data_IF_624942449432
#
_entry.id   IF_624942449432
#
_cell.length_a   1.000
_cell.length_b   1.000
_cell.length_c   1.000
_cell.angle_alpha   90.00
_cell.angle_beta   90.00
_cell.angle_gamma   90.00
#
_symmetry.space_group_name_H-M   'P 1'
#
loop_
_entity.id
_entity.type
_entity.pdbx_description
1 polymer ?
#
# COMPACT_ATOMS: atom_id res chain seq x y z
N UNK A 1 18.20 -0.18 13.45
CA UNK A 1 16.85 0.30 13.12
C UNK A 1 16.66 1.87 13.43
N UNK A 2 16.84 2.59 12.08
CA UNK A 2 16.66 4.32 11.74
C UNK A 2 15.12 4.47 11.92
N UNK A 3 14.61 4.56 13.14
CA UNK A 3 13.40 4.75 14.01
C UNK A 3 13.15 6.34 14.03
N UNK A 4 12.72 6.15 12.25
CA UNK A 4 12.06 7.95 11.62
C UNK A 4 10.65 8.17 12.28
N UNK A 5 10.52 9.21 13.40
CA UNK A 5 9.28 9.36 13.98
C UNK A 5 8.31 9.18 12.55
N UNK A 6 7.14 8.58 12.42
CA UNK A 6 6.02 8.90 10.99
C UNK A 6 5.28 9.97 12.00
N UNK A 7 5.08 11.51 10.60
CA UNK A 7 4.41 12.33 11.26
C UNK A 7 2.86 12.30 11.26
N UNK A 8 2.12 12.75 11.86
CA UNK A 8 0.85 12.81 12.26
C UNK A 8 0.16 13.66 11.64
N UNK A 9 -0.57 13.93 10.77
CA UNK A 9 -1.70 14.77 9.75
C UNK A 9 -2.89 15.13 10.56
N UNK A 10 -3.72 16.31 10.11
CA UNK A 10 -4.88 16.59 10.63
C UNK A 10 -5.94 16.37 9.18
N UNK A 11 -6.95 15.40 8.88
CA UNK A 11 -7.61 15.25 8.39
C UNK A 11 -8.99 15.75 8.77
N UNK A 12 -9.79 16.54 7.75
CA UNK A 12 -10.70 17.30 7.73
C UNK A 12 -12.07 16.70 7.70
N UNK A 13 -12.87 15.78 8.33
CA UNK A 13 -14.08 15.24 7.70
C UNK A 13 -15.49 16.00 8.68
N UNK A 14 -16.74 15.81 7.64
CA UNK A 14 -18.07 16.37 7.77
C UNK A 14 -18.34 15.87 9.38
N UNK A 15 -17.51 15.29 10.32
CA UNK A 15 -18.08 14.82 11.77
C UNK A 15 -17.28 15.61 12.76
N UNK A 16 -16.09 16.30 12.11
CA UNK A 16 -14.50 17.02 13.16
C UNK A 16 -13.57 16.41 12.51
N UNK A 17 -12.74 16.93 12.54
CA UNK A 17 -10.90 17.11 12.53
C UNK A 17 -10.50 15.72 13.04
N UNK A 18 -10.06 14.72 12.55
CA UNK A 18 -9.52 13.45 12.71
C UNK A 18 -7.81 13.26 12.13
N UNK A 19 -6.94 12.93 13.88
CA UNK A 19 -5.54 13.29 13.90
C UNK A 19 -5.52 11.16 13.61
N UNK A 20 -4.67 11.41 11.94
CA UNK A 20 -3.94 10.05 12.25
C UNK A 20 -2.37 10.25 11.83
N UNK A 21 -1.92 9.34 11.32
CA UNK A 21 -0.57 8.85 10.85
C UNK A 21 -1.13 8.96 9.22
N UNK A 22 0.75 9.48 8.85
CA UNK A 22 0.22 9.94 6.93
C UNK A 22 0.01 8.67 6.35
N UNK A 23 0.44 7.46 6.45
CA UNK A 23 0.32 6.28 5.88
C UNK A 23 -0.97 5.83 5.72
N UNK A 24 -1.73 6.24 7.00
CA UNK A 24 -3.62 6.08 7.08
C UNK A 24 -4.23 6.84 6.38
N UNK A 25 -3.65 8.45 6.54
CA UNK A 25 -4.13 8.98 5.44
C UNK A 25 -4.47 8.84 3.96
N UNK A 26 -2.54 8.27 3.87
CA UNK A 26 -2.61 7.95 2.30
C UNK A 26 -3.63 6.89 1.74
N UNK A 27 -4.11 6.04 2.67
CA UNK A 27 -4.76 4.54 2.54
C UNK A 27 -6.41 5.45 2.74
N UNK A 28 -6.93 6.48 3.10
CA UNK A 28 -7.83 7.14 2.95
C UNK A 28 -8.13 7.53 1.60
N UNK A 29 -6.66 8.06 1.01
CA UNK A 29 -7.20 8.38 -0.44
C UNK A 29 -6.44 7.40 -1.59
N UNK A 30 -6.70 6.32 -1.00
CA UNK A 30 -6.57 5.05 -1.81
C UNK A 30 -4.95 5.18 -2.05
N UNK A 31 -3.95 5.19 -1.67
CA UNK A 31 -2.84 5.27 -2.01
C UNK A 31 -1.98 4.14 -0.75
N UNK A 32 -1.56 3.23 -1.43
CA UNK A 32 -0.66 2.52 -0.99
C UNK A 32 0.76 2.51 -0.95
N UNK A 33 1.82 2.15 -0.24
CA UNK A 33 3.18 2.57 -0.38
C UNK A 33 3.70 1.61 0.09
N UNK A 34 4.73 0.53 -0.99
CA UNK A 34 5.60 -0.34 -0.59
C UNK A 34 6.93 0.47 -0.46
N UNK A 35 7.47 0.48 0.83
CA UNK A 35 8.95 1.31 1.27
C UNK A 35 9.71 0.42 1.46
N UNK A 36 9.96 -0.96 1.87
CA UNK A 36 10.43 -1.50 2.27
C UNK A 36 11.26 -3.07 1.26
N UNK A 37 11.97 -3.87 1.88
CA UNK A 37 12.07 -5.39 0.99
C UNK A 37 10.68 -5.86 1.47
N UNK A 38 10.35 -6.88 0.33
CA UNK A 38 8.86 -7.38 0.49
C UNK A 38 9.39 -8.97 1.36
N UNK A 39 8.78 -8.98 2.57
CA UNK A 39 8.75 -10.46 3.25
C UNK A 39 7.02 -10.72 3.44
N UNK A 40 6.84 -11.99 3.90
CA UNK A 40 5.62 -12.35 4.30
C UNK A 40 4.90 -11.46 5.37
N UNK A 41 5.67 -10.90 6.02
CA UNK A 41 4.91 -9.72 6.78
C UNK A 41 4.28 -8.43 6.12
N UNK A 42 5.07 -7.73 5.45
CA UNK A 42 4.93 -6.60 4.52
C UNK A 42 4.04 -7.13 3.41
N UNK A 43 3.61 -8.39 2.84
CA UNK A 43 2.89 -9.12 1.57
C UNK A 43 1.56 -9.66 2.76
N UNK A 44 1.68 -9.55 4.14
CA UNK A 44 0.05 -9.70 4.53
C UNK A 44 -0.62 -8.83 4.53
N UNK A 45 0.40 -7.33 5.20
CA UNK A 45 -0.02 -6.20 5.51
C UNK A 45 -0.74 -5.08 3.87
N UNK A 46 -0.23 -5.55 3.01
CA UNK A 46 -0.57 -4.79 1.63
C UNK A 46 -1.58 -6.10 1.40
N UNK A 47 -1.67 -7.06 1.32
CA UNK A 47 -3.15 -8.15 0.93
C UNK A 47 -4.19 -7.48 1.96
N UNK A 48 -3.92 -7.50 3.05
CA UNK A 48 -4.90 -6.23 3.85
C UNK A 48 -6.06 -5.25 3.33
N UNK A 49 -4.49 -4.05 3.03
CA UNK A 49 -4.99 -2.70 2.51
C UNK A 49 -5.42 -3.13 1.34
N UNK A 50 -5.39 -3.82 0.54
CA UNK A 50 -6.19 -3.84 -0.88
C UNK A 50 -7.75 -4.51 -0.84
N UNK A 51 -7.53 -5.39 0.18
CA UNK A 51 -9.01 -6.00 0.27
C UNK A 51 -9.57 -4.86 0.69
N UNK A 52 -8.92 -4.35 1.62
CA UNK A 52 -9.70 -3.35 2.64
C UNK A 52 -10.29 -2.04 1.71
N UNK A 53 -9.72 -1.74 0.46
CA UNK A 53 -10.11 -1.01 -0.72
C UNK A 53 -10.93 -1.32 -1.88
N UNK A 54 -10.84 -2.71 -2.06
CA UNK A 54 -11.93 -3.22 -2.41
C UNK A 54 -13.41 -3.26 -2.06
N UNK A 55 -13.16 -3.48 -0.34
CA UNK A 55 -14.76 -3.76 0.05
C UNK A 55 -15.00 -2.05 0.64
N UNK A 56 -13.98 -1.19 0.54
CA UNK A 56 -14.86 0.07 0.87
C UNK A 56 -14.95 0.63 -0.73
N UNK A 57 -14.41 0.60 -1.65
CA UNK A 57 -14.87 1.12 -2.86
C UNK A 57 -14.54 0.21 -4.05
N UNK A 58 -15.31 -0.82 -4.60
CA UNK A 58 -14.69 -1.64 -5.55
C UNK A 58 -14.70 -0.85 -7.10
N UNK A 59 -15.03 -0.17 -7.72
CA UNK A 59 -14.67 0.93 -8.46
C UNK A 59 -13.94 1.90 -8.54
N UNK A 60 -13.21 2.22 -8.16
CA UNK A 60 -12.22 3.17 -7.71
C UNK A 60 -10.86 2.80 -7.44
N UNK A 61 -10.05 3.41 -8.46
CA UNK A 61 -8.71 2.65 -8.57
C UNK A 61 -8.23 2.64 -7.49
N UNK A 62 -7.22 2.13 -7.33
CA UNK A 62 -5.90 2.39 -6.30
C UNK A 62 -4.54 2.40 -6.71
N UNK A 63 -3.89 3.15 -5.71
CA UNK A 63 -2.54 3.94 -6.38
C UNK A 63 -1.65 3.55 -5.71
N UNK A 64 -0.88 2.09 -6.02
CA UNK A 64 0.70 1.21 -5.61
C UNK A 64 1.58 1.97 -5.89
N UNK A 65 2.39 2.60 -5.36
CA UNK A 65 3.55 3.52 -5.08
C UNK A 65 4.93 2.10 -4.21
N UNK A 66 5.88 2.37 -5.29
CA UNK A 66 6.48 0.97 -5.05
C UNK A 66 7.86 1.68 -4.67
N UNK A 67 8.86 1.59 -3.93
CA UNK A 67 10.21 1.67 -3.30
C UNK A 67 10.54 0.42 -2.63
N UNK A 68 11.00 -0.77 -3.22
CA UNK A 68 11.15 -1.92 -3.43
C UNK A 68 12.70 -2.16 -3.44
N UNK A 69 13.51 -3.03 -2.47
CA UNK A 69 15.01 -3.81 -2.90
C UNK A 69 14.97 -5.28 -3.45
N UNK A 70 13.32 -5.77 -3.54
CA UNK A 70 13.17 -7.08 -3.59
C UNK A 70 12.83 -7.55 -2.58
N UNK A 71 12.98 -9.36 -2.42
CA UNK A 71 12.18 -10.00 -1.22
C UNK A 71 12.10 -11.42 -1.76
N UNK A 72 11.32 -11.93 -0.87
CA UNK A 72 11.07 -13.39 -1.06
C UNK A 72 9.82 -13.05 -2.38
N UNK A 73 10.15 -14.10 -3.46
CA UNK A 73 8.93 -14.61 -4.53
C UNK A 73 7.53 -14.80 -3.89
N UNK A 74 7.86 -15.90 -3.06
CA UNK A 74 6.15 -16.37 -2.50
C UNK A 74 5.54 -15.18 -1.80
N UNK A 75 6.14 -14.12 -1.08
CA UNK A 75 5.40 -13.02 -0.86
C UNK A 75 4.98 -12.40 -1.97
N UNK A 76 6.02 -12.06 -2.85
CA UNK A 76 5.27 -11.18 -4.07
C UNK A 76 3.71 -11.91 -4.93
N UNK A 77 4.19 -13.21 -4.90
CA UNK A 77 2.79 -14.09 -5.39
C UNK A 77 1.57 -14.04 -4.66
N UNK A 78 1.69 -13.82 -3.35
CA UNK A 78 0.66 -13.20 -2.64
C UNK A 78 -0.11 -12.15 -2.78
N UNK A 79 0.80 -10.86 -3.06
CA UNK A 79 0.41 -9.61 -3.16
C UNK A 79 -0.50 -9.69 -4.61
N UNK A 80 0.59 -10.27 -5.49
CA UNK A 80 0.12 -10.46 -7.28
C UNK A 80 -1.04 -10.69 -7.51
N UNK A 81 -1.79 -12.25 -7.09
CA UNK A 81 -2.48 -12.91 -7.15
C UNK A 81 -3.70 -12.07 -6.24
N UNK A 82 -3.41 -11.44 -5.42
CA UNK A 82 -4.47 -10.07 -4.57
C UNK A 82 -4.64 -9.19 -5.58
N UNK A 83 -3.52 -8.88 -6.43
CA UNK A 83 -3.98 -7.37 -7.33
C UNK A 83 -4.62 -7.36 -8.59
N UNK A 84 -4.61 -8.97 -8.88
CA UNK A 84 -5.41 -9.61 -10.10
C UNK A 84 -6.80 -9.53 -9.70
N UNK A 85 -6.79 -10.50 -8.47
CA UNK A 85 -8.15 -10.84 -7.62
C UNK A 85 -9.47 -9.82 -7.31
N UNK A 86 -8.73 -8.68 -7.00
CA UNK A 86 -9.80 -7.51 -6.77
C UNK A 86 -10.22 -6.90 -8.16
N UNK A 87 -11.28 -6.56 -7.57
CA UNK A 87 -12.05 -5.35 -9.10
C UNK A 87 -11.62 -4.36 -8.93
N UNK A 88 -11.08 -3.06 -8.18
CA UNK A 88 -10.00 -2.20 -8.69
C UNK A 88 -8.96 -2.65 -9.46
N UNK A 89 -9.23 -1.30 -10.20
CA UNK A 89 -7.46 -0.88 -11.42
C UNK A 89 -6.37 -0.65 -10.45
N UNK A 90 -5.74 -1.33 -10.70
CA UNK A 90 -3.79 -0.80 -9.45
C UNK A 90 -3.32 0.00 -10.52
N UNK A 91 -3.01 1.51 -9.93
CA UNK A 91 -1.82 1.96 -10.88
C UNK A 91 -0.75 1.94 -10.32
N UNK A 92 0.36 1.27 -10.79
CA UNK A 92 1.91 1.03 -10.09
C UNK A 92 2.35 2.29 -10.16
N UNK A 93 3.18 2.73 -9.48
CA UNK A 93 4.20 3.96 -9.85
C UNK A 93 5.42 3.72 -9.25
N UNK A 94 6.63 3.57 -9.66
CA UNK A 94 7.88 3.44 -8.82
C UNK A 94 8.63 5.02 -8.24
N UNK A 95 8.59 5.07 -7.41
CA UNK A 95 9.38 5.95 -6.41
C UNK A 95 10.32 5.73 -5.77
N UNK A 96 12.04 5.79 -6.58
CA UNK A 96 13.03 5.08 -6.39
C UNK A 96 13.82 4.20 -7.05
N UNK A 97 13.13 3.10 -6.82
CA UNK A 97 13.66 1.38 -7.19
C UNK A 97 12.73 0.59 -7.18
N UNK A 98 12.68 -0.09 -8.18
CA UNK A 98 11.82 -1.56 -8.37
C UNK A 98 12.59 -2.42 -8.73
N UNK A 99 13.03 -3.48 -7.95
CA UNK A 99 14.38 -4.44 -7.81
C UNK A 99 13.29 -5.89 -7.40
N UNK A 100 13.87 -6.86 -8.95
CA UNK A 100 13.80 -8.13 -8.78
C UNK A 100 11.75 -8.52 -8.96
N UNK A 101 11.98 -9.01 -7.52
CA UNK A 101 10.09 -9.03 -6.97
C UNK A 101 9.17 -7.59 -7.30
N UNK A 102 10.02 -6.59 -7.12
CA UNK A 102 9.27 -5.67 -6.83
C UNK A 102 8.76 -4.77 -8.05
N UNK A 103 9.51 -5.65 -9.25
CA UNK A 103 9.44 -5.08 -10.56
C UNK A 103 8.34 -5.48 -11.92
N UNK A 104 7.94 -6.68 -10.82
CA UNK A 104 7.16 -7.51 -11.47
C UNK A 104 5.51 -7.03 -11.62
#
# INVERSE_FOLDING_TARGET
MSSYMIPNVIAQHPRGDRVMDVYSHLLTERVVYLGTALDAGVANALVAQLLHLEADNPEREIQLYINCEGGDPSAMLAVYDTMRYIRPQIATICVGQAVAVGAV
#
